data_IF_456231696122
#
_entry.id   IF_456231696122
#
_cell.length_a   1.000
_cell.length_b   1.000
_cell.length_c   1.000
_cell.angle_alpha   90.00
_cell.angle_beta   90.00
_cell.angle_gamma   90.00
#
_symmetry.space_group_name_H-M   'P 1'
#
loop_
_entity.id
_entity.type
_entity.pdbx_description
1 polymer ?
#
# COMPACT_ATOMS: atom_id res chain seq x y z
N UNK A 1 -7.70 2.55 14.01
CA UNK A 1 -7.38 3.68 12.27
C UNK A 1 -7.68 2.39 11.63
N UNK A 2 -8.44 3.03 10.63
CA UNK A 2 -8.00 1.94 9.64
C UNK A 2 -7.84 3.12 7.98
N UNK A 3 -6.83 2.26 7.53
CA UNK A 3 -5.98 2.55 6.55
C UNK A 3 -6.50 1.81 4.87
N UNK A 4 -7.19 2.42 4.05
CA UNK A 4 -7.89 2.32 2.86
C UNK A 4 -7.15 3.31 2.00
N UNK A 5 -6.47 4.15 2.15
CA UNK A 5 -5.76 4.67 1.24
C UNK A 5 -4.90 3.85 -0.14
N UNK A 6 -5.06 3.92 -1.09
CA UNK A 6 -4.70 2.97 -2.18
C UNK A 6 -4.98 3.78 -3.55
N UNK A 7 -3.93 3.80 -4.77
CA UNK A 7 -4.38 4.11 -5.81
C UNK A 7 -4.39 2.61 -6.58
N UNK A 8 -4.82 2.59 -8.06
CA UNK A 8 -4.30 1.44 -9.07
C UNK A 8 -3.64 2.06 -9.85
N UNK A 9 -2.99 1.13 -10.59
CA UNK A 9 -1.82 1.77 -12.18
C UNK A 9 -2.69 2.40 -12.86
N UNK A 10 -2.09 3.44 -13.13
CA UNK A 10 -2.42 4.43 -14.27
C UNK A 10 -2.26 4.00 -15.65
N UNK A 11 -1.65 2.94 -15.88
CA UNK A 11 -1.29 2.48 -17.14
C UNK A 11 -1.16 1.22 -17.01
N UNK A 12 -0.51 0.34 -18.13
CA UNK A 12 -0.44 -0.98 -18.60
C UNK A 12 0.78 -1.32 -17.65
N UNK A 13 1.35 -1.72 -17.07
CA UNK A 13 2.36 -2.20 -16.35
C UNK A 13 2.60 -4.00 -16.17
N UNK A 14 3.59 -4.08 -17.14
CA UNK A 14 3.84 -5.81 -17.47
C UNK A 14 5.29 -5.75 -16.89
N UNK A 15 6.36 -6.99 -16.49
CA UNK A 15 7.55 -7.21 -16.02
C UNK A 15 8.49 -6.67 -16.75
N UNK A 16 8.23 -6.71 -18.27
CA UNK A 16 9.31 -6.65 -18.90
C UNK A 16 9.16 -5.13 -19.64
N UNK A 17 8.05 -4.39 -19.49
CA UNK A 17 7.70 -3.06 -19.76
C UNK A 17 7.00 -2.27 -18.28
N UNK A 18 8.04 -1.73 -17.67
CA UNK A 18 7.83 -1.52 -16.25
C UNK A 18 8.40 0.01 -16.41
N UNK A 19 7.19 1.25 -15.85
CA UNK A 19 7.29 2.31 -16.14
C UNK A 19 7.97 2.25 -14.58
N UNK A 20 9.20 2.56 -13.73
CA UNK A 20 9.62 3.30 -12.49
C UNK A 20 9.18 4.04 -11.70
N UNK A 21 8.73 5.17 -12.63
CA UNK A 21 7.91 6.41 -12.23
C UNK A 21 6.64 6.40 -11.72
N UNK A 22 6.08 5.30 -12.87
CA UNK A 22 4.69 5.34 -12.29
C UNK A 22 4.89 4.09 -10.77
N UNK A 23 5.32 3.13 -10.94
CA UNK A 23 5.52 2.25 -10.14
C UNK A 23 6.00 2.63 -8.35
N UNK A 24 6.75 3.28 -8.62
CA UNK A 24 7.04 4.71 -7.24
C UNK A 24 6.04 5.35 -7.03
N UNK A 25 5.22 6.09 -7.59
CA UNK A 25 3.98 6.43 -7.47
C UNK A 25 3.15 5.98 -6.92
N UNK A 26 2.56 4.59 -7.33
CA UNK A 26 1.84 3.92 -6.60
C UNK A 26 2.64 3.06 -5.62
N UNK A 27 3.99 2.53 -5.01
CA UNK A 27 3.65 2.34 -3.71
C UNK A 27 4.51 3.15 -3.16
N UNK A 28 5.20 4.64 -3.49
CA UNK A 28 4.93 5.47 -2.46
C UNK A 28 3.60 5.48 -1.80
N UNK A 29 2.33 5.78 -1.92
CA UNK A 29 1.11 5.53 -1.58
C UNK A 29 0.77 3.74 -1.07
N UNK A 30 0.73 3.21 -1.50
CA UNK A 30 -0.14 1.85 -1.30
C UNK A 30 0.69 1.12 -0.31
N UNK A 31 2.08 1.41 -0.32
CA UNK A 31 3.34 0.86 0.74
C UNK A 31 3.64 1.71 1.79
N UNK A 32 4.49 2.87 0.99
CA UNK A 32 4.92 3.60 2.21
C UNK A 32 4.46 4.47 2.93
N UNK A 33 3.32 4.88 2.09
CA UNK A 33 2.43 6.01 2.98
C UNK A 33 1.68 4.79 4.44
N UNK A 34 1.16 3.52 3.77
CA UNK A 34 0.56 2.58 4.73
C UNK A 34 1.47 2.51 5.68
N UNK A 35 2.98 2.21 5.38
CA UNK A 35 3.75 1.84 6.80
C UNK A 35 4.02 3.04 7.53
N UNK A 36 4.22 4.79 6.66
CA UNK A 36 4.29 5.64 7.84
C UNK A 36 2.47 5.74 8.47
N UNK A 37 1.86 5.70 8.20
CA UNK A 37 0.34 5.73 8.99
C UNK A 37 0.56 4.68 9.98
N UNK A 38 0.75 3.26 9.94
CA UNK A 38 1.48 2.35 10.86
C UNK A 38 2.43 2.62 12.07
N UNK A 39 3.40 3.49 11.77
CA UNK A 39 4.03 3.85 12.24
C UNK A 39 3.80 5.34 13.08
N UNK A 40 3.29 5.85 12.74
CA UNK A 40 2.23 6.71 13.44
C UNK A 40 1.24 6.81 14.61
N UNK A 41 0.21 5.74 14.14
CA UNK A 41 -0.95 5.39 14.85
C UNK A 41 -0.51 4.28 15.80
N UNK A 42 0.37 3.29 15.79
CA UNK A 42 1.00 2.44 16.91
C UNK A 42 1.90 3.06 17.82
N UNK A 43 2.57 4.35 17.71
CA UNK A 43 3.29 5.41 17.94
C UNK A 43 2.35 5.58 19.31
N UNK A 44 1.32 6.53 18.87
CA UNK A 44 -0.05 7.28 19.38
C UNK A 44 -0.52 6.63 20.52
N UNK A 45 -0.83 5.18 20.03
CA UNK A 45 -1.76 4.15 20.49
C UNK A 45 -0.29 3.73 22.20
N UNK A 46 0.75 3.69 22.21
CA UNK A 46 1.98 3.13 22.79
C UNK A 46 1.90 4.55 23.72
N UNK A 47 1.82 5.90 23.48
CA UNK A 47 2.11 6.55 24.22
C UNK A 47 1.34 7.37 24.80
N UNK A 48 0.02 6.87 24.04
CA UNK A 48 -1.26 7.30 25.21
C UNK A 48 -1.90 6.27 26.30
N UNK A 49 -1.10 5.05 26.21
CA UNK A 49 -1.66 3.76 26.74
C UNK A 49 -3.03 3.38 26.50
N UNK A 50 -3.46 3.48 25.00
CA UNK A 50 -4.37 2.72 24.56
C UNK A 50 -4.67 1.72 24.07
N UNK A 51 -5.56 0.67 24.43
CA UNK A 51 -6.13 -0.40 23.48
C UNK A 51 -6.36 -0.02 22.14
N UNK A 52 -5.27 -0.84 20.70
CA UNK A 52 -6.17 -0.29 19.71
C UNK A 52 -6.42 -0.96 18.61
N UNK A 53 -6.99 -0.89 17.43
CA UNK A 53 -6.70 -2.00 16.50
C UNK A 53 -6.40 -0.73 15.18
N UNK A 54 -5.02 -1.47 14.63
CA UNK A 54 -5.04 -0.89 12.90
C UNK A 54 -5.33 -2.14 12.41
N UNK A 55 -6.69 -1.18 11.09
CA UNK A 55 -6.79 -2.14 9.98
C UNK A 55 -6.49 -1.67 8.89
N UNK A 56 -5.51 -2.89 8.09
CA UNK A 56 -5.05 -2.32 6.61
C UNK A 56 -5.99 -2.71 5.38
N UNK A 57 -6.58 -1.68 4.54
CA UNK A 57 -7.33 -2.62 3.49
C UNK A 57 -6.45 -3.06 2.24
N UNK A 58 -6.22 -4.10 1.84
CA UNK A 58 -5.74 -4.62 0.69
C UNK A 58 -6.64 -5.51 -0.33
N UNK A 59 -6.26 -5.64 -1.28
CA UNK A 59 -7.12 -6.33 -2.73
C UNK A 59 -6.58 -7.97 -2.60
N UNK A 60 -7.49 -8.89 -2.93
CA UNK A 60 -7.35 -9.96 -3.26
C UNK A 60 -6.53 -10.46 -4.18
N UNK A 61 -5.99 -9.74 -4.76
CA UNK A 61 -4.91 -9.42 -6.29
C UNK A 61 -3.92 -9.80 -5.93
N UNK A 62 -3.54 -9.29 -4.34
CA UNK A 62 -2.33 -9.38 -3.95
C UNK A 62 -1.44 -10.16 -3.56
N UNK A 63 -2.20 -11.46 -2.95
CA UNK A 63 -1.87 -12.71 -3.32
C UNK A 63 -1.66 -13.45 -4.22
N UNK A 64 -1.80 -13.16 -5.27
CA UNK A 64 -0.83 -13.69 -6.61
C UNK A 64 -0.22 -12.79 -7.97
N UNK A 65 0.57 -13.12 -8.69
CA UNK A 65 1.04 -12.37 -9.51
C UNK A 65 -0.26 -12.36 -10.90
N UNK A 66 0.48 -11.34 -11.83
CA UNK A 66 -0.47 -10.94 -12.73
C UNK A 66 0.34 -10.59 -14.12
N UNK A 67 -0.21 -10.80 -15.38
CA UNK A 67 1.09 -10.36 -16.50
C UNK A 67 0.41 -9.06 -16.97
N UNK A 68 -0.45 -8.38 -16.34
CA UNK A 68 -0.53 -6.87 -16.20
C UNK A 68 -1.12 -5.97 -14.87
N UNK A 69 -0.67 -4.83 -14.82
CA UNK A 69 -0.54 -4.30 -14.07
C UNK A 69 0.65 -5.00 -12.75
N UNK A 70 1.43 -5.57 -12.94
CA UNK A 70 2.39 -6.10 -12.31
C UNK A 70 2.78 -4.97 -10.85
N UNK A 71 2.56 -3.85 -11.04
CA UNK A 71 3.02 -3.16 -10.01
C UNK A 71 2.17 -2.79 -8.90
N UNK A 72 0.78 -3.04 -9.59
CA UNK A 72 -0.30 -3.50 -8.17
C UNK A 72 -0.75 -4.55 -7.23
N UNK A 73 -0.20 -5.85 -8.11
CA UNK A 73 -0.71 -7.03 -7.93
C UNK A 73 0.17 -7.81 -7.22
#
# INVERSE_FOLDING_TARGET
MFDNCGIVSNSVQTVLELDFAAFDRLFTINVSGVAACLKHAARAMVELNVIGNIVCMTCTGTSFGKERNTDYY
#
